data_IF_503985018230
#
_entry.id   IF_503985018230
#
_cell.length_a   1.000
_cell.length_b   1.000
_cell.length_c   1.000
_cell.angle_alpha   90.00
_cell.angle_beta   90.00
_cell.angle_gamma   90.00
#
_symmetry.space_group_name_H-M   'P 1'
#
loop_
_entity.id
_entity.type
_entity.pdbx_description
1 polymer ?
#
# COMPACT_ATOMS: atom_id res chain seq x y z
N UNK A 1 17.32 22.45 -0.46
CA UNK A 1 17.63 20.87 -0.78
C UNK A 1 17.14 20.15 0.00
N UNK A 2 16.10 19.21 0.34
CA UNK A 2 16.18 18.33 1.03
C UNK A 2 17.02 16.77 1.33
N UNK A 3 17.96 16.76 2.09
CA UNK A 3 18.97 15.43 1.47
C UNK A 3 18.60 14.08 1.54
N UNK A 4 18.92 13.59 0.44
CA UNK A 4 18.14 11.58 0.41
C UNK A 4 18.12 11.43 1.96
N UNK A 5 18.91 11.11 2.67
CA UNK A 5 18.85 10.45 4.26
C UNK A 5 17.59 10.94 4.31
N UNK A 6 16.58 12.20 4.67
CA UNK A 6 15.47 12.26 5.25
C UNK A 6 14.38 11.57 4.65
N UNK A 7 14.74 11.50 2.99
CA UNK A 7 13.57 10.76 2.23
C UNK A 7 13.58 9.13 2.68
N UNK A 8 14.93 8.85 3.13
CA UNK A 8 15.02 7.21 3.30
C UNK A 8 14.46 7.09 4.87
N UNK A 9 14.99 8.06 5.86
CA UNK A 9 14.11 8.14 6.86
C UNK A 9 12.41 7.77 6.91
N UNK A 10 11.82 8.64 6.26
CA UNK A 10 10.67 8.93 6.01
C UNK A 10 10.23 7.53 5.73
N UNK A 11 10.72 7.00 4.22
CA UNK A 11 10.43 5.61 4.34
C UNK A 11 10.74 4.37 5.46
N UNK A 12 11.51 4.56 5.77
CA UNK A 12 11.67 3.56 7.24
C UNK A 12 10.68 3.55 7.74
N UNK A 13 10.21 4.98 8.56
CA UNK A 13 8.85 4.79 9.08
C UNK A 13 8.03 4.74 8.60
N UNK A 14 7.64 4.60 7.68
CA UNK A 14 6.49 4.55 7.14
C UNK A 14 6.16 3.24 6.66
N UNK A 15 7.48 2.41 6.44
CA UNK A 15 7.85 1.17 6.28
C UNK A 15 7.24 0.58 7.95
N UNK A 16 7.95 0.52 8.58
CA UNK A 16 7.81 0.21 10.45
C UNK A 16 6.25 0.59 10.62
N UNK A 17 6.06 1.44 10.43
CA UNK A 17 4.41 2.01 10.74
C UNK A 17 3.27 0.82 9.67
N UNK A 18 3.69 0.38 8.77
CA UNK A 18 2.88 -0.67 7.88
C UNK A 18 3.09 -1.96 8.77
N UNK A 19 4.19 -2.21 9.44
CA UNK A 19 4.81 -3.72 9.72
C UNK A 19 4.08 -3.65 11.16
N UNK A 20 4.07 -2.77 11.95
CA UNK A 20 3.64 -2.65 13.29
C UNK A 20 2.18 -2.97 12.87
N UNK A 21 1.35 -2.30 12.21
CA UNK A 21 -0.02 -2.46 11.69
C UNK A 21 -0.84 -3.74 11.60
N UNK A 22 0.27 -4.35 10.90
CA UNK A 22 0.14 -5.98 10.25
C UNK A 22 0.23 -6.58 11.50
N UNK A 23 1.10 -6.56 12.79
CA UNK A 23 1.28 -6.90 13.44
C UNK A 23 0.26 -7.23 14.53
N UNK A 24 -0.26 -5.50 14.88
CA UNK A 24 -1.64 -5.64 15.81
C UNK A 24 -2.90 -5.71 15.08
N UNK A 25 -3.19 -5.70 13.86
CA UNK A 25 -4.26 -6.27 12.82
C UNK A 25 -4.38 -6.77 11.97
N UNK A 26 -3.74 -8.45 12.45
CA UNK A 26 -4.09 -9.47 11.87
C UNK A 26 -5.13 -9.90 11.09
N UNK A 27 -6.32 -9.79 11.87
CA UNK A 27 -7.70 -10.35 11.99
C UNK A 27 -8.63 -9.61 11.05
N UNK A 28 -8.36 -8.06 10.84
CA UNK A 28 -9.13 -7.17 9.63
C UNK A 28 -7.99 -7.06 8.26
N UNK A 29 -9.09 -7.88 7.29
CA UNK A 29 -8.15 -7.98 5.81
C UNK A 29 -8.03 -6.40 5.34
N UNK A 30 -8.93 -5.35 5.22
CA UNK A 30 -8.79 -4.20 5.01
C UNK A 30 -7.56 -3.84 5.55
N UNK A 31 -7.41 -3.61 6.72
CA UNK A 31 -6.33 -2.94 7.62
C UNK A 31 -5.04 -3.35 7.07
N UNK A 32 -5.22 -4.94 6.65
CA UNK A 32 -4.04 -5.25 6.68
C UNK A 32 -3.51 -4.78 4.91
N UNK A 33 -4.16 -4.52 4.20
CA UNK A 33 -4.48 -4.43 2.40
C UNK A 33 -3.45 -2.92 2.75
N UNK A 34 -3.94 -2.07 3.44
CA UNK A 34 -3.73 -0.81 3.75
C UNK A 34 -2.57 -0.80 4.14
N UNK A 35 -2.36 -1.14 5.44
CA UNK A 35 -0.83 -1.62 6.06
C UNK A 35 0.15 -2.11 5.05
N UNK A 36 -0.13 -2.62 4.34
CA UNK A 36 0.92 -3.24 3.04
C UNK A 36 1.07 -2.39 2.01
N UNK A 37 -0.15 -1.65 1.60
CA UNK A 37 0.05 -0.47 0.54
C UNK A 37 1.26 0.80 1.03
N UNK A 38 0.84 1.09 2.53
CA UNK A 38 1.45 1.67 3.40
C UNK A 38 3.51 1.40 2.84
N UNK A 39 3.53 0.22 2.74
CA UNK A 39 4.78 -0.79 3.35
C UNK A 39 5.28 -0.51 1.53
N UNK A 40 4.50 -0.55 0.54
CA UNK A 40 4.84 -0.39 -0.75
C UNK A 40 4.94 1.24 -1.22
N UNK A 41 4.06 1.89 -0.58
CA UNK A 41 4.39 3.19 -0.72
C UNK A 41 5.62 3.65 -0.11
N UNK A 42 6.07 3.21 0.98
CA UNK A 42 7.55 2.84 1.57
C UNK A 42 8.60 2.87 0.58
N UNK A 43 8.65 2.09 0.10
CA UNK A 43 9.15 1.68 -0.88
C UNK A 43 9.35 2.46 -2.35
N UNK A 44 8.48 2.99 -2.98
CA UNK A 44 8.55 3.62 -3.54
C UNK A 44 8.88 5.10 -3.34
N UNK A 45 9.01 5.43 -2.03
CA UNK A 45 9.41 6.59 -1.38
C UNK A 45 10.98 6.57 -2.00
N UNK A 46 11.86 5.71 -1.46
CA UNK A 46 13.09 4.90 -1.56
C UNK A 46 13.61 4.87 -3.04
N UNK A 47 12.49 4.71 -4.06
CA UNK A 47 13.25 4.61 -5.48
C UNK A 47 13.00 5.68 -5.98
N UNK A 48 11.92 6.81 -5.28
CA UNK A 48 11.90 8.55 -6.25
C UNK A 48 12.88 8.92 -5.08
N UNK A 49 13.43 8.42 -4.10
CA UNK A 49 14.91 9.39 -3.51
C UNK A 49 15.77 9.23 -4.68
N UNK A 50 16.28 7.89 -4.83
CA UNK A 50 17.10 7.62 -5.47
C UNK A 50 17.09 7.81 -6.91
N UNK A 51 16.18 8.21 -7.65
CA UNK A 51 15.89 8.24 -8.99
C UNK A 51 16.27 9.81 -8.82
N UNK A 52 16.02 10.80 -7.79
CA UNK A 52 16.25 12.22 -7.82
C UNK A 52 17.94 12.37 -7.51
N UNK A 53 18.56 11.37 -6.64
CA UNK A 53 19.88 11.56 -6.37
C UNK A 53 20.50 11.55 -7.80
N UNK A 54 20.43 10.16 -8.45
CA UNK A 54 20.77 10.56 -9.19
C UNK A 54 20.81 11.38 -10.81
N UNK A 55 19.65 11.48 -10.75
CA UNK A 55 18.99 12.36 -11.75
C UNK A 55 19.22 12.43 -13.41
N UNK A 56 19.21 12.94 -14.03
CA UNK A 56 19.27 13.10 -15.63
C UNK A 56 18.09 12.21 -16.33
N UNK A 57 18.31 11.74 -17.00
CA UNK A 57 17.11 10.59 -18.19
C UNK A 57 17.09 9.07 -17.52
N UNK A 58 18.15 8.50 -16.84
CA UNK A 58 17.94 7.27 -16.04
C UNK A 58 16.75 7.76 -14.91
N UNK A 59 17.08 9.10 -14.44
CA UNK A 59 16.43 8.87 -13.26
C UNK A 59 14.76 9.23 -13.81
N UNK A 60 14.55 9.63 -14.75
CA UNK A 60 13.11 10.41 -15.33
C UNK A 60 12.39 9.01 -15.74
N UNK A 61 13.57 7.59 -16.37
CA UNK A 61 12.34 6.91 -16.49
C UNK A 61 12.41 5.89 -15.90
N UNK A 62 13.22 5.85 -14.34
CA UNK A 62 13.13 5.25 -13.18
C UNK A 62 11.85 5.38 -12.73
N UNK A 63 11.40 6.73 -12.41
CA UNK A 63 10.52 7.27 -11.91
C UNK A 63 8.99 6.86 -12.34
N UNK A 64 9.24 6.88 -14.48
CA UNK A 64 8.11 6.72 -15.00
C UNK A 64 7.75 4.77 -14.63
N UNK A 65 8.98 3.78 -14.61
CA UNK A 65 8.61 2.69 -13.80
C UNK A 65 7.85 2.80 -12.42
N UNK A 66 8.90 3.78 -11.72
CA UNK A 66 7.41 3.88 -10.40
C UNK A 66 6.08 3.99 -10.29
N UNK A 67 5.91 4.68 -11.06
CA UNK A 67 4.39 5.53 -11.26
C UNK A 67 3.60 4.45 -11.87
N UNK A 68 3.90 3.46 -12.45
CA UNK A 68 3.02 2.28 -13.72
C UNK A 68 3.07 1.59 -12.56
N UNK A 69 3.94 0.77 -11.72
CA UNK A 69 4.30 0.05 -10.62
C UNK A 69 2.82 0.32 -9.37
N UNK A 70 2.96 1.51 -9.17
CA UNK A 70 2.43 2.38 -8.20
C UNK A 70 0.89 2.44 -8.54
N UNK A 71 0.59 2.63 -9.43
CA UNK A 71 -0.60 2.17 -10.39
C UNK A 71 -1.37 1.18 -10.56
N UNK A 72 -0.23 0.13 -10.75
CA UNK A 72 -1.39 -1.15 -11.10
C UNK A 72 -1.48 -1.82 -9.37
N UNK A 73 -0.33 -1.30 -8.93
CA UNK A 73 -0.42 -1.70 -7.23
C UNK A 73 -2.01 -1.29 -6.99
N UNK A 74 -2.14 0.11 -6.98
CA UNK A 74 -3.32 1.11 -7.04
C UNK A 74 -5.08 0.23 -7.06
N UNK A 75 -4.43 -0.02 -8.46
CA UNK A 75 -5.64 -1.29 -9.22
C UNK A 75 -5.96 -2.30 -8.39
N UNK A 76 -4.80 -2.94 -8.26
CA UNK A 76 -5.29 -4.56 -7.42
C UNK A 76 -5.47 -4.27 -5.98
N UNK A 77 -5.12 -3.19 -5.39
CA UNK A 77 -5.42 -3.11 -3.93
C UNK A 77 -7.02 -2.95 -3.96
N UNK A 78 -7.66 -1.37 -4.88
CA UNK A 78 -9.23 -1.19 -4.90
C UNK A 78 -9.73 -2.65 -5.52
N UNK A 79 -8.80 -3.46 -6.25
CA UNK A 79 -10.06 -4.96 -7.12
C UNK A 79 -10.15 -5.60 -5.76
N UNK A 80 -8.92 -6.05 -4.66
CA UNK A 80 -9.34 -7.01 -3.87
C UNK A 80 -10.35 -6.12 -2.63
N UNK A 81 -10.14 -4.90 -2.42
CA UNK A 81 -11.40 -4.05 -1.55
C UNK A 81 -12.77 -4.23 -2.30
N UNK A 82 -13.03 -4.16 -3.22
CA UNK A 82 -14.29 -4.29 -3.55
C UNK A 82 -14.73 -5.68 -3.35
N UNK A 83 -13.90 -6.76 -4.07
CA UNK A 83 -14.39 -8.35 -3.82
C UNK A 83 -14.30 -8.48 -2.23
N UNK A 84 -13.39 -7.93 -1.13
CA UNK A 84 -13.79 -8.31 0.07
C UNK A 84 -15.29 -7.80 0.50
N UNK A 85 -15.07 -6.74 -0.27
CA UNK A 85 -16.70 -5.87 0.37
C UNK A 85 -17.97 -6.57 -0.15
N UNK A 86 -17.74 -7.53 -1.36
CA UNK A 86 -19.04 -7.47 -1.51
C UNK A 86 -19.07 -9.16 -1.38
N UNK A 87 -17.71 -9.64 -0.59
CA UNK A 87 -18.01 -11.03 -0.01
C UNK A 87 -18.68 -10.93 1.03
N UNK A 88 -18.13 -9.92 1.93
CA UNK A 88 -18.81 -9.22 3.02
C UNK A 88 -20.12 -9.11 2.95
N UNK A 89 -20.53 -8.50 2.29
CA UNK A 89 -22.08 -8.13 2.01
C UNK A 89 -22.58 -9.58 1.87
N UNK A 90 -22.03 -10.71 1.12
CA UNK A 90 -22.96 -11.54 0.72
C UNK A 90 -23.03 -12.62 2.70
N UNK A 91 -22.09 -12.63 2.80
CA UNK A 91 -22.10 -13.35 4.58
C UNK A 91 -23.09 -12.42 5.65
N UNK A 92 -22.78 -10.92 5.58
CA UNK A 92 -24.12 -10.66 6.37
C UNK A 92 -25.58 -10.78 6.43
N UNK A 93 -25.62 -10.95 4.71
CA UNK A 93 -26.95 -11.31 4.35
C UNK A 93 -26.87 -12.45 5.19
N UNK A 94 -26.16 -13.81 4.01
CA UNK A 94 -26.54 -14.69 5.01
C UNK A 94 -26.65 -15.43 6.56
N UNK A 95 -26.23 -14.13 7.31
CA UNK A 95 -25.97 -13.92 8.99
C UNK A 95 -27.34 -13.49 9.02
N UNK A 96 -28.04 -12.76 8.13
CA UNK A 96 -29.55 -11.98 8.54
C UNK A 96 -30.62 -13.10 8.60
N UNK A 97 -30.58 -13.27 7.52
CA UNK A 97 -31.30 -14.58 7.16
C UNK A 97 -31.35 -15.97 8.54
N UNK A 98 -29.98 -16.02 8.67
CA UNK A 98 -30.09 -17.37 10.02
C UNK A 98 -30.49 -17.01 11.10
N UNK A 99 -30.18 -15.21 11.26
CA UNK A 99 -31.07 -15.00 12.87
C UNK A 99 -32.79 -14.37 12.36
N UNK A 100 -33.22 -14.78 11.39
CA UNK A 100 -34.62 -15.07 11.02
C UNK A 100 -34.93 -15.90 11.04
N UNK A 101 -34.49 -17.13 10.87
CA UNK A 101 -34.74 -18.51 10.67
C UNK A 101 -34.71 -19.02 11.85
#
# INVERSE_FOLDING_TARGET
MIPVLHYLILAAILFGLGLVGIMLNRKNIILLLVCIELMLLAVNTNFIAFSHYYGGIAGQIFVFFILTVAAAEAAIGLAIVVLLFRNRGNIDVDKMNHLKG
#
